data_IF_053347256906
#
_entry.id   IF_053347256906
#
_cell.length_a   1.000
_cell.length_b   1.000
_cell.length_c   1.000
_cell.angle_alpha   90.00
_cell.angle_beta   90.00
_cell.angle_gamma   90.00
#
_symmetry.space_group_name_H-M   'P 1'
#
loop_
_entity.id
_entity.type
_entity.pdbx_description
1 polymer ?
#
# COMPACT_ATOMS: atom_id res chain seq x y z
N UNK A 1 59.05 -46.73 -34.68
CA UNK A 1 57.88 -46.42 -35.05
C UNK A 1 56.62 -47.21 -34.32
N UNK A 2 57.03 -47.35 -32.71
CA UNK A 2 56.20 -47.47 -31.99
C UNK A 2 55.33 -46.98 -30.90
N UNK A 3 55.82 -45.82 -31.05
CA UNK A 3 54.34 -44.87 -30.19
C UNK A 3 53.34 -44.51 -30.88
N UNK A 4 52.81 -44.84 -32.62
CA UNK A 4 52.03 -44.56 -33.13
C UNK A 4 50.72 -45.69 -32.58
N UNK A 5 51.42 -46.90 -32.41
CA UNK A 5 50.25 -48.16 -32.40
C UNK A 5 49.53 -47.98 -31.04
N UNK A 6 50.37 -47.81 -30.22
CA UNK A 6 49.58 -47.63 -28.45
C UNK A 6 48.81 -46.49 -28.17
N UNK A 7 48.97 -45.58 -29.12
CA UNK A 7 47.50 -44.86 -28.93
C UNK A 7 46.41 -44.88 -29.12
N UNK A 8 46.60 -45.90 -30.04
CA UNK A 8 45.29 -46.62 -31.10
C UNK A 8 44.49 -47.72 -30.93
N UNK A 9 45.51 -48.59 -29.92
CA UNK A 9 44.29 -49.23 -29.38
C UNK A 9 43.87 -49.22 -27.96
N UNK A 10 44.59 -48.08 -27.11
CA UNK A 10 43.96 -47.48 -25.90
C UNK A 10 42.44 -46.85 -26.51
N UNK A 11 42.38 -45.88 -27.30
CA UNK A 11 41.49 -45.63 -27.73
C UNK A 11 40.05 -46.55 -27.96
N UNK A 12 39.96 -47.47 -28.37
CA UNK A 12 39.21 -48.91 -28.59
C UNK A 12 38.33 -48.95 -27.48
N UNK A 13 39.21 -49.03 -26.30
CA UNK A 13 38.95 -49.37 -25.14
C UNK A 13 37.86 -48.84 -24.07
N UNK A 14 38.15 -47.38 -24.62
CA UNK A 14 37.47 -46.37 -23.94
C UNK A 14 35.94 -46.77 -24.80
N UNK A 15 36.02 -46.59 -26.06
CA UNK A 15 34.78 -46.60 -26.52
C UNK A 15 33.83 -47.79 -26.27
N UNK A 16 34.46 -48.82 -25.85
CA UNK A 16 33.42 -49.64 -25.82
C UNK A 16 32.25 -50.19 -24.14
N UNK A 17 33.19 -49.38 -23.35
CA UNK A 17 32.52 -49.67 -21.65
C UNK A 17 31.52 -48.34 -22.20
N UNK A 18 31.38 -47.24 -22.86
CA UNK A 18 30.22 -46.76 -22.71
C UNK A 18 29.02 -46.88 -23.90
N UNK A 19 29.08 -48.02 -24.76
CA UNK A 19 27.85 -48.47 -24.99
C UNK A 19 26.69 -49.60 -24.98
N UNK A 20 27.28 -49.75 -23.67
CA UNK A 20 26.83 -50.78 -22.56
C UNK A 20 25.93 -50.68 -21.52
N UNK A 21 26.33 -49.41 -21.54
CA UNK A 21 25.36 -48.19 -20.31
C UNK A 21 23.81 -47.82 -20.40
N UNK A 22 23.48 -47.83 -22.26
CA UNK A 22 22.32 -47.20 -22.62
C UNK A 22 21.67 -47.95 -23.22
N UNK A 23 21.50 -49.46 -22.83
CA UNK A 23 20.74 -50.13 -23.51
C UNK A 23 19.62 -51.28 -22.19
N UNK A 24 19.55 -51.46 -21.62
CA UNK A 24 18.21 -51.58 -20.99
C UNK A 24 17.98 -51.23 -19.65
N UNK A 25 17.19 -50.51 -20.22
CA UNK A 25 15.75 -50.02 -18.90
C UNK A 25 14.16 -49.55 -19.54
N UNK A 26 13.79 -50.14 -20.89
CA UNK A 26 12.83 -50.13 -21.02
C UNK A 26 12.03 -51.06 -20.85
N UNK A 27 11.08 -50.87 -19.94
CA UNK A 27 9.67 -51.54 -19.25
C UNK A 27 9.14 -51.20 -17.99
N UNK A 28 8.35 -50.89 -17.33
CA UNK A 28 7.73 -50.56 -16.43
C UNK A 28 7.50 -49.21 -15.20
N UNK A 29 7.12 -48.00 -15.88
CA UNK A 29 7.04 -46.89 -15.61
C UNK A 29 5.74 -46.45 -16.82
N UNK A 30 4.50 -46.99 -16.47
CA UNK A 30 3.18 -46.92 -17.26
C UNK A 30 2.75 -46.28 -16.18
N UNK A 31 1.65 -45.14 -15.95
CA UNK A 31 1.15 -44.54 -14.79
C UNK A 31 1.87 -44.17 -13.40
N UNK A 32 1.72 -42.72 -13.39
CA UNK A 32 2.04 -41.62 -11.84
C UNK A 32 2.84 -40.72 -12.27
N UNK A 33 3.22 -40.10 -13.38
CA UNK A 33 4.31 -39.34 -13.33
C UNK A 33 3.91 -37.49 -14.06
N UNK A 34 2.08 -37.80 -14.26
CA UNK A 34 1.53 -36.69 -14.63
C UNK A 34 1.07 -35.70 -13.68
N UNK A 35 1.49 -36.30 -12.09
CA UNK A 35 1.00 -35.28 -10.90
C UNK A 35 1.99 -34.34 -10.26
N UNK A 36 3.06 -34.25 -10.75
CA UNK A 36 3.86 -33.40 -10.14
C UNK A 36 4.50 -31.78 -10.56
N UNK A 37 3.98 -31.67 -12.23
CA UNK A 37 4.06 -30.49 -13.02
C UNK A 37 3.13 -29.26 -12.03
N UNK A 38 2.22 -29.97 -11.94
CA UNK A 38 1.03 -29.09 -11.37
C UNK A 38 1.08 -28.72 -10.64
N UNK A 39 2.10 -28.74 -9.46
CA UNK A 39 2.20 -28.24 -8.32
C UNK A 39 2.79 -27.09 -7.95
N UNK A 40 3.72 -27.15 -8.78
CA UNK A 40 4.83 -25.78 -9.16
C UNK A 40 4.14 -24.73 -9.93
N UNK A 41 3.33 -24.62 -10.23
CA UNK A 41 2.34 -23.52 -10.98
C UNK A 41 1.23 -22.90 -10.34
N UNK A 42 0.87 -23.68 -9.39
CA UNK A 42 -0.10 -23.15 -8.42
C UNK A 42 0.78 -22.07 -7.30
N UNK A 43 1.62 -21.71 -7.28
CA UNK A 43 2.29 -21.54 -6.12
C UNK A 43 2.92 -20.16 -6.73
N UNK A 44 2.31 -19.49 -8.01
CA UNK A 44 2.83 -17.97 -8.24
C UNK A 44 1.16 -17.18 -8.37
N UNK A 45 -0.25 -17.54 -7.44
CA UNK A 45 -1.08 -16.55 -7.35
C UNK A 45 -1.48 -16.45 -5.95
N UNK A 46 -0.09 -15.62 -5.37
CA UNK A 46 0.21 -15.14 -3.94
C UNK A 46 -0.81 -13.71 -5.11
N UNK A 47 -1.89 -13.15 -4.40
CA UNK A 47 -3.17 -12.34 -4.86
C UNK A 47 -2.01 -11.39 -4.39
N UNK A 48 -1.78 -10.24 -5.52
CA UNK A 48 -1.71 -8.81 -4.85
C UNK A 48 -2.88 -8.89 -4.79
N UNK A 49 -4.05 -8.72 -3.79
CA UNK A 49 -5.43 -8.42 -3.39
C UNK A 49 -4.75 -6.97 -3.06
N UNK A 50 -5.05 -5.72 -4.13
CA UNK A 50 -4.98 -4.30 -3.98
C UNK A 50 -6.44 -4.47 -3.08
N UNK A 51 -5.59 -4.63 -1.77
CA UNK A 51 -7.02 -4.05 -0.52
C UNK A 51 -6.85 -2.80 -0.67
N UNK A 52 -7.79 -2.15 -1.31
CA UNK A 52 -8.10 -0.53 -1.49
C UNK A 52 -9.09 -0.32 0.19
N UNK A 53 -8.61 0.93 1.18
CA UNK A 53 -9.61 0.88 2.14
C UNK A 53 -10.55 0.90 1.97
N UNK A 54 -11.53 -0.09 2.31
CA UNK A 54 -12.98 0.07 2.26
C UNK A 54 -13.56 0.99 2.80
N UNK A 55 -14.20 2.17 2.07
CA UNK A 55 -14.71 2.84 2.58
C UNK A 55 -16.22 2.47 2.91
N UNK A 56 -16.64 1.16 3.14
CA UNK A 56 -17.81 0.63 3.22
C UNK A 56 -18.20 0.90 4.48
N UNK A 57 -17.17 0.65 5.35
CA UNK A 57 -17.28 1.16 6.97
C UNK A 57 -17.73 2.32 7.26
N UNK A 58 -17.04 3.15 6.40
CA UNK A 58 -18.10 4.84 7.06
C UNK A 58 -19.84 4.81 5.88
N UNK A 59 -19.89 5.17 6.72
CA UNK A 59 -21.67 5.29 6.26
C UNK A 59 -21.69 6.69 5.54
N UNK A 60 -21.21 6.82 4.37
CA UNK A 60 -21.07 8.26 3.77
C UNK A 60 -22.30 8.58 2.94
N UNK A 61 -23.07 7.47 2.97
CA UNK A 61 -24.66 7.76 2.35
C UNK A 61 -25.76 8.45 3.06
N UNK A 62 -25.46 8.33 4.57
CA UNK A 62 -26.21 8.82 5.66
C UNK A 62 -25.50 10.35 5.55
N UNK A 63 -24.48 10.63 5.37
CA UNK A 63 -23.67 12.09 5.47
C UNK A 63 -24.16 12.50 4.42
N UNK A 64 -24.18 11.98 3.05
CA UNK A 64 -24.60 12.96 1.87
C UNK A 64 -26.37 13.27 2.07
N UNK A 65 -26.79 12.80 2.63
CA UNK A 65 -28.48 12.81 2.65
C UNK A 65 -28.46 13.82 3.97
N UNK A 66 -27.68 14.37 5.04
CA UNK A 66 -28.22 14.74 6.31
C UNK A 66 -26.77 16.03 6.19
N UNK A 67 -25.64 15.69 6.52
CA UNK A 67 -24.60 16.83 6.65
C UNK A 67 -24.33 17.67 5.58
N UNK A 68 -24.18 16.76 4.45
CA UNK A 68 -23.46 17.46 2.97
C UNK A 68 -24.68 18.68 2.47
N UNK A 69 -25.80 18.06 2.58
CA UNK A 69 -26.73 19.52 1.90
C UNK A 69 -27.44 20.38 2.90
N UNK A 70 -26.51 20.80 4.28
CA UNK A 70 -26.63 21.89 4.60
C UNK A 70 -25.44 23.02 3.92
N UNK A 71 -25.91 24.51 3.95
CA UNK A 71 -24.96 25.44 3.69
C UNK A 71 -23.45 25.05 3.88
N UNK A 72 -22.37 25.30 2.79
CA UNK A 72 -21.14 25.67 3.70
C UNK A 72 -20.75 26.35 5.01
N UNK A 73 -21.28 27.33 5.14
CA UNK A 73 -21.11 27.64 6.37
C UNK A 73 -21.64 26.97 7.78
N UNK A 74 -22.74 26.13 7.58
CA UNK A 74 -23.57 25.88 8.76
C UNK A 74 -22.98 24.37 8.68
N UNK A 75 -22.54 23.64 7.44
CA UNK A 75 -21.47 22.44 7.72
C UNK A 75 -20.18 22.66 8.46
N UNK A 76 -19.13 23.60 8.83
CA UNK A 76 -18.22 23.77 9.59
C UNK A 76 -18.73 23.77 11.08
N UNK A 77 -19.78 24.71 11.09
CA UNK A 77 -20.21 24.86 12.38
C UNK A 77 -20.61 23.53 12.97
N UNK A 78 -21.48 22.80 12.21
CA UNK A 78 -21.78 21.50 12.54
C UNK A 78 -20.34 20.52 12.54
N UNK A 79 -19.63 20.57 11.72
CA UNK A 79 -18.75 19.56 11.86
C UNK A 79 -17.60 19.48 13.19
N UNK A 80 -17.51 20.86 14.01
CA UNK A 80 -16.64 21.27 14.92
C UNK A 80 -17.52 20.89 16.29
N UNK A 81 -18.51 20.12 16.30
CA UNK A 81 -19.57 19.87 17.64
C UNK A 81 -19.13 18.45 17.33
N UNK A 82 -18.79 17.41 16.52
CA UNK A 82 -18.65 16.05 15.84
C UNK A 82 -17.24 15.83 16.85
N UNK A 83 -17.49 14.13 17.71
CA UNK A 83 -16.35 13.62 18.05
C UNK A 83 -15.30 13.48 16.94
N UNK A 84 -13.73 13.06 17.08
CA UNK A 84 -13.55 13.08 16.32
C UNK A 84 -12.95 11.80 15.34
N UNK A 85 -13.98 10.76 15.85
CA UNK A 85 -14.01 9.45 14.95
C UNK A 85 -15.41 9.80 13.25
N UNK A 86 -16.60 10.57 14.28
CA UNK A 86 -17.34 11.38 13.05
C UNK A 86 -16.96 12.40 12.30
N UNK A 87 -15.74 13.05 12.58
CA UNK A 87 -15.24 14.35 11.92
C UNK A 87 -14.41 13.49 10.95
N UNK A 88 -13.54 12.72 10.88
CA UNK A 88 -13.13 11.66 10.18
C UNK A 88 -13.78 10.76 9.09
N UNK A 89 -14.76 10.17 10.04
CA UNK A 89 -15.19 9.56 8.87
C UNK A 89 -16.35 10.71 7.79
N UNK A 90 -16.73 12.17 8.24
CA UNK A 90 -17.41 13.08 7.12
C UNK A 90 -15.83 13.50 6.46
N UNK A 91 -14.97 14.00 6.46
CA UNK A 91 -14.00 14.88 6.31
C UNK A 91 -13.94 13.45 5.03
N UNK A 92 -13.20 12.43 5.01
CA UNK A 92 -12.99 11.03 4.02
C UNK A 92 -14.39 11.19 2.95
N UNK A 93 -15.12 10.84 3.44
CA UNK A 93 -16.66 11.12 2.62
C UNK A 93 -16.63 12.08 1.81
N UNK A 94 -16.71 13.02 2.47
CA UNK A 94 -16.62 14.54 1.45
C UNK A 94 -15.19 14.81 0.55
N UNK A 95 -14.16 14.10 1.01
CA UNK A 95 -13.18 14.24 -0.16
C UNK A 95 -13.58 12.98 -1.09
N UNK A 96 -13.52 12.24 -0.88
CA UNK A 96 -13.79 10.82 -2.15
C UNK A 96 -14.92 10.33 -2.54
N UNK A 97 -16.28 11.31 -2.05
CA UNK A 97 -17.21 10.29 -2.82
C UNK A 97 -18.18 11.41 -3.37
N UNK A 98 -17.68 12.61 -3.22
CA UNK A 98 -18.37 14.08 -3.99
C UNK A 98 -17.57 14.58 -4.53
N UNK A 99 -18.31 15.94 -5.55
CA UNK A 99 -17.67 16.16 -6.67
C UNK A 99 -18.20 17.97 -6.01
N UNK A 100 -18.03 19.00 -5.46
CA UNK A 100 -16.27 18.98 -5.55
C UNK A 100 -16.05 18.66 -3.99
N UNK A 101 -14.50 18.19 -3.83
CA UNK A 101 -14.01 17.57 -2.57
C UNK A 101 -14.19 18.88 -1.44
N UNK A 102 -14.68 18.05 -0.23
CA UNK A 102 -15.16 18.59 0.57
C UNK A 102 -13.96 19.25 1.94
N UNK A 103 -12.40 19.72 0.94
CA UNK A 103 -11.05 19.71 1.10
C UNK A 103 -11.55 21.01 3.05
N UNK A 104 -12.44 22.38 2.37
CA UNK A 104 -12.75 22.99 3.10
C UNK A 104 -12.66 22.27 4.70
N UNK A 105 -12.89 20.88 4.79
CA UNK A 105 -13.53 20.66 6.36
C UNK A 105 -11.84 20.35 6.81
N UNK A 106 -10.84 19.68 6.29
CA UNK A 106 -9.37 19.85 6.83
C UNK A 106 -9.16 21.05 7.81
N UNK A 107 -9.41 22.30 7.54
CA UNK A 107 -9.40 23.62 8.54
C UNK A 107 -10.01 23.33 9.52
N UNK A 108 -11.07 22.88 10.30
CA UNK A 108 -11.49 22.68 11.06
C UNK A 108 -11.72 21.69 12.27
N UNK A 109 -10.98 20.83 11.17
CA UNK A 109 -10.78 19.36 12.07
C UNK A 109 -9.62 19.45 12.79
N UNK A 110 -8.47 20.50 11.34
CA UNK A 110 -7.02 20.34 12.44
C UNK A 110 -7.34 20.88 13.76
N UNK A 111 -7.99 21.78 14.33
CA UNK A 111 -8.52 22.83 15.45
C UNK A 111 -8.52 21.57 16.40
N UNK A 112 -8.89 20.29 16.35
CA UNK A 112 -8.90 19.32 16.88
C UNK A 112 -7.17 18.80 18.12
N UNK A 113 -6.33 19.19 17.03
CA UNK A 113 -4.70 19.06 17.61
C UNK A 113 -4.51 17.61 18.37
N UNK A 114 -4.32 17.54 19.21
CA UNK A 114 -4.18 16.49 19.90
C UNK A 114 -5.02 15.29 20.05
N UNK A 115 -6.49 15.43 20.19
CA UNK A 115 -7.59 14.35 20.11
C UNK A 115 -7.54 14.10 18.85
N UNK A 116 -7.71 14.71 17.54
CA UNK A 116 -6.90 14.33 16.26
C UNK A 116 -5.90 13.51 16.28
N UNK A 117 -4.81 14.27 16.22
CA UNK A 117 -3.70 13.04 16.05
C UNK A 117 -2.84 12.03 16.35
N UNK A 118 -4.14 11.48 17.06
CA UNK A 118 -3.42 10.03 17.73
C UNK A 118 -4.69 8.90 16.58
N UNK A 119 -5.87 9.73 16.60
CA UNK A 119 -6.69 8.96 15.53
C UNK A 119 -6.22 8.65 14.11
N UNK A 120 -5.75 10.18 13.47
CA UNK A 120 -4.77 10.53 12.32
C UNK A 120 -3.71 9.46 12.02
N UNK A 121 -3.01 9.21 13.30
CA UNK A 121 -1.45 8.43 12.68
C UNK A 121 -2.48 7.07 12.69
N UNK A 122 -3.33 6.68 13.33
CA UNK A 122 -3.24 5.04 13.37
C UNK A 122 -4.68 4.95 12.18
N UNK A 123 -5.53 5.94 11.67
CA UNK A 123 -5.78 5.81 10.43
C UNK A 123 -4.82 5.68 9.08
N UNK A 124 -3.61 6.42 9.25
CA UNK A 124 -2.53 7.10 8.39
C UNK A 124 -1.28 5.34 7.88
N UNK A 125 -1.38 4.65 9.00
CA UNK A 125 -0.46 3.85 9.49
C UNK A 125 -1.17 2.89 8.61
N UNK A 126 -2.14 2.44 9.21
CA UNK A 126 -3.01 1.54 8.37
C UNK A 126 -3.75 1.84 6.53
N UNK A 127 -3.62 3.37 6.43
CA UNK A 127 -3.81 3.47 5.29
C UNK A 127 -3.41 2.64 3.98
N UNK A 128 -4.29 2.60 2.58
CA UNK A 128 -3.00 1.35 1.97
C UNK A 128 -3.80 2.93 0.38
N UNK A 129 -4.90 3.59 0.74
CA UNK A 129 -5.59 4.29 -0.67
C UNK A 129 -4.51 5.47 -1.23
N UNK A 130 -3.83 6.08 -1.76
CA UNK A 130 -3.00 6.90 -1.63
C UNK A 130 -3.60 8.05 -1.82
N UNK A 131 -5.16 8.73 -2.00
CA UNK A 131 -5.69 9.39 -1.52
C UNK A 131 -6.21 9.94 -0.50
N UNK A 132 -6.82 8.24 0.70
CA UNK A 132 -6.74 8.48 2.00
C UNK A 132 -5.59 9.01 2.92
N UNK A 133 -4.39 8.72 2.11
CA UNK A 133 -3.11 9.11 2.54
C UNK A 133 -2.69 10.38 2.24
N UNK A 134 -3.33 11.24 1.12
CA UNK A 134 -3.44 12.64 1.02
C UNK A 134 -4.03 13.49 1.42
N UNK A 135 -5.63 12.66 1.49
CA UNK A 135 -6.51 13.37 2.90
C UNK A 135 -6.02 13.66 4.53
N UNK A 136 -5.40 12.03 4.75
CA UNK A 136 -5.45 12.86 6.28
C UNK A 136 -4.02 13.98 6.58
N UNK A 137 -2.99 13.92 5.27
CA UNK A 137 -1.57 14.48 5.33
C UNK A 137 -2.75 16.07 5.60
N UNK A 138 -3.38 16.15 4.55
CA UNK A 138 -4.13 17.50 4.16
C UNK A 138 -4.09 18.05 5.77
N UNK A 139 -4.90 17.32 6.21
CA UNK A 139 -5.21 17.29 8.09
C UNK A 139 -3.92 17.62 8.78
N UNK A 140 -2.71 16.92 8.87
CA UNK A 140 -2.18 17.11 9.68
C UNK A 140 -1.22 18.06 9.54
N UNK A 141 -0.96 18.70 7.87
CA UNK A 141 -0.65 19.75 7.26
C UNK A 141 -0.95 20.81 8.39
N UNK A 142 -2.80 20.79 8.32
CA UNK A 142 -3.54 22.22 8.85
C UNK A 142 -3.23 22.25 9.94
N UNK A 143 -3.06 21.09 10.51
CA UNK A 143 -2.57 20.74 12.14
C UNK A 143 -1.11 22.12 12.58
N UNK A 144 -0.09 21.37 11.85
CA UNK A 144 1.26 21.84 11.95
C UNK A 144 0.95 23.76 11.62
N UNK A 145 0.34 23.99 10.25
CA UNK A 145 0.13 25.49 9.79
C UNK A 145 -0.51 26.56 11.05
N UNK A 146 -1.61 25.60 12.09
CA UNK A 146 -2.47 26.54 12.81
C UNK A 146 -1.46 26.46 13.85
N UNK A 147 -0.16 25.58 14.20
CA UNK A 147 0.04 25.09 15.13
C UNK A 147 -1.06 24.73 16.60
N UNK A 148 -2.23 23.93 16.07
CA UNK A 148 -2.98 23.37 17.07
C UNK A 148 -2.34 21.78 17.55
N UNK A 149 -1.36 21.03 17.01
CA UNK A 149 -0.54 20.42 17.45
C UNK A 149 0.81 20.10 16.77
N UNK A 150 1.76 19.87 17.95
CA UNK A 150 3.34 19.89 17.42
C UNK A 150 4.01 18.54 16.82
N UNK A 151 3.19 18.62 15.60
CA UNK A 151 3.36 17.56 14.94
C UNK A 151 4.78 17.37 14.25
N UNK A 152 5.58 18.40 14.10
CA UNK A 152 7.12 18.30 13.51
C UNK A 152 8.01 17.71 14.78
N UNK A 153 7.48 18.18 16.17
CA UNK A 153 8.31 17.44 17.05
C UNK A 153 7.43 16.16 17.63
N UNK A 154 6.85 15.60 16.99
CA UNK A 154 5.66 14.49 17.51
C UNK A 154 6.66 12.87 16.35
N UNK A 155 7.95 12.51 17.30
CA UNK A 155 8.78 11.98 16.15
C UNK A 155 8.37 10.42 15.72
N UNK A 156 6.85 9.74 16.49
CA UNK A 156 6.15 8.79 15.97
C UNK A 156 5.54 9.18 14.88
N UNK A 157 4.69 9.99 14.69
CA UNK A 157 3.82 10.77 14.02
C UNK A 157 4.44 11.03 12.63
N UNK A 158 5.67 11.58 12.87
CA UNK A 158 6.39 11.80 11.69
C UNK A 158 7.17 10.66 10.94
N UNK A 159 7.46 9.73 11.90
CA UNK A 159 8.24 8.43 11.05
C UNK A 159 6.77 7.25 10.19
N UNK A 160 5.45 7.67 10.76
CA UNK A 160 4.50 6.96 10.13
C UNK A 160 3.94 7.97 8.59
N UNK A 161 3.92 9.53 8.71
CA UNK A 161 3.80 9.74 7.88
C UNK A 161 5.18 9.48 6.71
N UNK A 162 6.31 9.94 6.75
CA UNK A 162 7.47 9.28 5.98
C UNK A 162 7.17 7.90 5.12
N UNK A 163 7.14 7.22 6.19
CA UNK A 163 6.27 5.72 5.82
C UNK A 163 5.44 6.10 4.73
N UNK A 164 3.92 6.12 5.36
CA UNK A 164 2.63 6.46 4.11
C UNK A 164 3.61 7.08 3.06
N UNK A 165 4.00 8.06 2.70
CA UNK A 165 4.44 9.24 1.77
C UNK A 165 5.27 7.79 0.75
N UNK A 166 5.92 7.46 1.44
CA UNK A 166 6.97 6.72 0.65
C UNK A 166 6.33 5.43 -0.05
N UNK A 167 5.26 5.24 0.65
CA UNK A 167 4.52 4.10 -0.10
C UNK A 167 3.24 4.37 -1.14
N UNK A 168 3.00 6.18 -1.42
CA UNK A 168 2.43 5.92 -2.21
C UNK A 168 2.81 6.00 -3.28
N UNK A 169 1.90 5.27 -4.36
CA UNK A 169 2.37 4.79 -5.83
C UNK A 169 1.79 5.63 -7.52
N UNK A 170 0.87 6.28 -7.12
CA UNK A 170 0.34 7.02 -8.22
C UNK A 170 1.35 8.47 -8.13
N UNK A 171 2.24 8.90 -9.17
CA UNK A 171 3.24 10.08 -9.32
C UNK A 171 2.48 11.28 -8.88
N UNK A 172 1.47 11.68 -9.16
CA UNK A 172 0.54 12.68 -8.80
C UNK A 172 0.12 12.53 -7.52
N UNK A 173 -0.07 12.15 -6.84
CA UNK A 173 -0.25 11.77 -5.32
C UNK A 173 1.09 12.05 -4.55
N UNK A 174 1.73 11.15 -4.69
CA UNK A 174 3.05 11.08 -4.72
C UNK A 174 3.80 12.28 -4.44
N UNK A 175 3.65 13.49 -5.21
CA UNK A 175 4.31 14.97 -5.66
C UNK A 175 3.42 15.24 -4.42
N UNK A 176 1.87 15.60 -4.32
CA UNK A 176 1.35 16.27 -3.30
C UNK A 176 1.76 15.71 -2.41
N UNK A 177 1.53 14.36 -1.62
CA UNK A 177 1.80 14.23 -0.63
C UNK A 177 3.13 14.50 0.15
N UNK A 178 4.28 14.35 -0.59
CA UNK A 178 5.75 15.01 -0.93
C UNK A 178 5.57 16.51 -0.30
N UNK A 179 5.09 16.87 -1.17
CA UNK A 179 4.48 18.50 -0.96
C UNK A 179 4.36 18.67 0.54
N UNK A 180 2.98 18.73 0.92
CA UNK A 180 2.54 18.43 2.48
C UNK A 180 3.58 18.10 3.54
N UNK A 181 4.36 16.90 3.58
CA UNK A 181 5.66 16.74 3.81
C UNK A 181 6.30 17.73 4.33
N UNK A 182 6.99 18.32 3.59
CA UNK A 182 7.95 19.57 3.31
C UNK A 182 7.27 20.36 4.34
N UNK A 183 6.44 20.93 4.05
CA UNK A 183 5.02 21.64 4.35
C UNK A 183 4.82 21.86 6.15
N UNK A 184 5.12 20.38 6.50
CA UNK A 184 4.84 19.81 8.09
C UNK A 184 6.23 19.94 8.84
N UNK A 185 7.35 19.92 8.03
CA UNK A 185 8.72 19.77 8.56
C UNK A 185 9.26 21.57 8.52
N UNK A 186 8.64 22.02 7.14
CA UNK A 186 9.15 23.83 7.88
C UNK A 186 8.33 24.46 8.80
N UNK A 187 7.38 24.09 9.42
CA UNK A 187 6.64 24.67 10.58
C UNK A 187 6.84 24.87 11.86
N UNK A 188 8.44 24.71 11.89
CA UNK A 188 8.68 24.20 13.06
C UNK A 188 9.20 25.47 13.98
#
# INVERSE_FOLDING_TARGET
MDRARRIHSESKTYAKQNADSYGTYKSKWGMRMQSIKWLLIMMLISACTTENDDLSHLNCSAFADTFFRKPVTSQADEFIKQDVETQYAIYICGCQTREPPSVHLAIPFAKKGREAAGLLKEKLSHSRSDATTRDILLVIEQMAIQKSYDVAGDRDLMKVIDVAVSRTKDPFWKKQNEQAYQEIVSSR
#
